data_IF_430481397971
#
_entry.id   IF_430481397971
#
_cell.length_a   1.000
_cell.length_b   1.000
_cell.length_c   1.000
_cell.angle_alpha   90.00
_cell.angle_beta   90.00
_cell.angle_gamma   90.00
#
_symmetry.space_group_name_H-M   'P 1'
#
loop_
_entity.id
_entity.type
_entity.pdbx_description
1 polymer ?
#
# COMPACT_ATOMS: atom_id res chain seq x y z
N UNK A 1 -0.37 17.58 -2.13
CA UNK A 1 0.21 17.78 -3.10
C UNK A 1 -0.87 17.54 -4.37
N UNK A 2 -1.73 16.86 -4.44
CA UNK A 2 -3.28 16.32 -5.53
C UNK A 2 -4.26 17.71 -5.01
N UNK A 3 -4.54 18.05 -3.75
CA UNK A 3 -5.21 19.59 -3.80
C UNK A 3 -4.67 20.57 -3.86
N UNK A 4 -2.89 20.86 -4.30
CA UNK A 4 -2.53 21.92 -4.50
C UNK A 4 -2.43 21.95 -5.66
N UNK A 5 -1.94 21.19 -7.05
CA UNK A 5 -2.57 20.93 -8.26
C UNK A 5 -4.30 21.42 -8.59
N UNK A 6 -4.95 20.72 -7.64
CA UNK A 6 -6.07 20.76 -8.06
C UNK A 6 -6.56 22.48 -7.62
N UNK A 7 -6.01 23.11 -6.39
CA UNK A 7 -6.56 24.42 -6.22
C UNK A 7 -5.86 25.60 -7.02
N UNK A 8 -5.30 25.06 -7.88
CA UNK A 8 -4.49 25.87 -9.05
C UNK A 8 -5.24 25.49 -10.31
N UNK A 9 -6.38 24.96 -10.53
CA UNK A 9 -7.19 24.78 -12.23
C UNK A 9 -6.20 23.18 -12.66
N UNK A 10 -5.24 22.49 -12.17
CA UNK A 10 -4.43 22.08 -13.15
C UNK A 10 -5.05 20.71 -13.79
N UNK A 11 -6.63 20.50 -13.59
CA UNK A 11 -7.19 19.74 -14.25
C UNK A 11 -8.23 19.98 -14.85
N UNK A 12 -8.85 21.09 -15.35
CA UNK A 12 -9.97 21.75 -15.75
C UNK A 12 -10.09 21.34 -17.26
N UNK A 13 -9.09 21.19 -18.13
CA UNK A 13 -9.26 20.45 -19.38
C UNK A 13 -8.39 18.90 -19.19
N UNK A 14 -9.05 18.12 -20.76
CA UNK A 14 -8.49 17.03 -20.77
C UNK A 14 -6.95 16.76 -21.15
N UNK A 15 -6.22 17.84 -21.96
CA UNK A 15 -5.02 17.89 -21.93
C UNK A 15 -4.42 18.42 -20.57
N UNK A 16 -4.73 19.40 -19.65
CA UNK A 16 -3.98 19.51 -18.51
C UNK A 16 -3.95 18.50 -17.58
N UNK A 17 -5.07 17.57 -17.78
CA UNK A 17 -4.68 16.73 -16.75
C UNK A 17 -4.22 15.68 -16.83
N UNK A 18 -4.13 15.35 -18.01
CA UNK A 18 -2.82 14.46 -18.72
C UNK A 18 -1.58 14.94 -18.07
N UNK A 19 -1.04 16.36 -18.56
CA UNK A 19 0.10 16.98 -18.36
C UNK A 19 0.33 16.81 -16.49
N UNK A 20 -0.74 17.58 -15.97
CA UNK A 20 -0.76 17.92 -14.57
C UNK A 20 -0.37 16.50 -13.64
N UNK A 21 -1.09 14.73 -14.05
CA UNK A 21 -0.77 14.07 -13.46
C UNK A 21 0.65 13.30 -13.73
N UNK A 22 1.08 13.89 -14.77
CA UNK A 22 2.78 12.94 -15.14
C UNK A 22 3.69 13.89 -14.89
N UNK A 23 3.50 15.56 -14.46
CA UNK A 23 4.20 16.25 -13.34
C UNK A 23 3.82 15.76 -12.17
N UNK A 24 2.26 15.23 -11.46
CA UNK A 24 2.79 14.61 -10.41
C UNK A 24 3.29 13.30 -9.73
N UNK A 25 3.38 12.72 -11.13
CA UNK A 25 3.87 11.42 -10.75
C UNK A 25 5.29 11.34 -10.81
N UNK A 26 5.57 12.17 -11.77
CA UNK A 26 7.33 12.25 -11.80
C UNK A 26 7.84 12.67 -10.16
N UNK A 27 7.17 13.93 -9.82
CA UNK A 27 7.48 14.86 -8.78
C UNK A 27 7.95 13.85 -7.37
N UNK A 28 6.90 12.48 -7.63
CA UNK A 28 6.47 11.48 -6.14
C UNK A 28 7.48 10.74 -6.17
N UNK A 29 7.63 10.34 -7.74
CA UNK A 29 8.39 9.40 -7.99
C UNK A 29 10.07 9.69 -7.46
N UNK A 30 10.86 10.96 -7.82
CA UNK A 30 11.96 11.59 -7.57
C UNK A 30 11.71 11.92 -5.48
N UNK A 31 10.74 12.62 -5.32
CA UNK A 31 10.39 12.53 -3.76
C UNK A 31 10.43 10.76 -3.02
N UNK A 32 10.14 10.00 -3.54
CA UNK A 32 10.01 8.57 -3.12
C UNK A 32 11.74 8.10 -3.49
N UNK A 33 12.14 8.46 -4.32
CA UNK A 33 13.81 8.01 -4.41
C UNK A 33 14.69 8.55 -3.47
N UNK A 34 14.43 9.77 -3.02
CA UNK A 34 15.21 11.19 -2.12
C UNK A 34 14.65 10.07 -0.58
N UNK A 35 13.80 9.88 -0.20
CA UNK A 35 12.98 9.54 0.71
C UNK A 35 13.99 7.94 0.98
N UNK A 36 13.73 7.15 -0.31
CA UNK A 36 14.60 5.73 -0.08
C UNK A 36 16.07 5.95 0.71
N UNK A 37 16.47 6.82 -0.04
CA UNK A 37 18.11 7.36 0.03
C UNK A 37 18.17 7.71 1.84
N UNK A 38 17.30 8.47 2.05
CA UNK A 38 17.27 9.00 3.33
C UNK A 38 16.87 7.78 4.63
N UNK A 39 16.26 7.14 4.23
CA UNK A 39 15.74 5.72 4.94
C UNK A 39 16.85 4.84 4.93
N UNK A 40 17.22 4.68 3.47
CA UNK A 40 18.76 3.87 3.73
C UNK A 40 19.86 4.36 4.68
N UNK A 41 20.66 6.08 4.40
CA UNK A 41 21.12 6.27 5.31
C UNK A 41 21.02 6.44 6.84
N UNK A 42 19.67 6.38 7.33
CA UNK A 42 19.00 6.41 8.64
C UNK A 42 18.96 4.76 9.04
N UNK A 43 19.52 3.83 8.38
CA UNK A 43 19.37 2.43 8.58
C UNK A 43 20.61 1.63 8.63
N UNK A 44 21.58 2.34 7.96
CA UNK A 44 22.53 2.52 7.95
C UNK A 44 23.77 2.81 9.02
N UNK A 45 23.32 4.16 9.63
CA UNK A 45 23.96 4.65 10.49
C UNK A 45 23.51 4.11 11.97
N UNK A 46 22.56 2.96 11.78
CA UNK A 46 21.91 2.29 13.39
C UNK A 46 22.85 1.30 13.24
N UNK A 47 23.46 0.60 12.18
CA UNK A 47 24.49 -0.74 12.10
C UNK A 47 23.72 -2.14 11.45
N UNK A 48 22.88 -1.18 10.49
CA UNK A 48 22.49 -2.10 9.80
C UNK A 48 22.79 -3.61 8.98
N UNK A 49 23.13 -4.35 9.54
CA UNK A 49 23.71 -5.93 8.95
C UNK A 49 22.84 -6.52 7.90
N UNK A 50 22.10 -6.20 6.98
CA UNK A 50 21.35 -6.82 5.85
C UNK A 50 20.52 -7.72 6.25
N UNK A 51 20.04 -7.17 7.82
CA UNK A 51 18.50 -8.16 8.22
C UNK A 51 17.50 -6.81 9.23
N UNK A 52 16.64 -6.62 8.72
CA UNK A 52 15.59 -5.62 9.73
C UNK A 52 15.02 -6.80 10.35
N UNK A 53 15.35 -6.85 11.24
CA UNK A 53 14.05 -7.70 12.31
C UNK A 53 13.32 -6.25 12.32
N UNK A 54 11.95 -6.95 11.40
CA UNK A 54 10.47 -6.13 11.58
C UNK A 54 10.03 -6.57 12.73
N UNK A 55 10.26 -5.75 13.87
CA UNK A 55 10.20 -5.81 15.33
C UNK A 55 8.80 -6.95 15.63
N UNK A 56 9.06 -7.96 15.60
CA UNK A 56 8.01 -9.43 16.58
C UNK A 56 6.70 -8.80 15.69
N UNK A 57 5.91 -8.80 14.51
CA UNK A 57 4.29 -8.69 14.57
C UNK A 57 4.07 -9.51 15.31
N UNK A 58 3.53 -9.25 16.46
CA UNK A 58 2.53 -9.98 17.63
C UNK A 58 1.34 -10.33 16.34
N UNK A 59 1.50 -11.49 16.21
CA UNK A 59 0.01 -11.98 14.91
C UNK A 59 -0.78 -12.71 16.16
N UNK A 60 -1.73 -11.57 17.10
CA UNK A 60 -2.89 -12.01 17.87
C UNK A 60 -3.92 -12.88 16.86
N UNK A 61 -3.91 -13.98 16.38
CA UNK A 61 -4.93 -15.14 16.25
C UNK A 61 -6.67 -14.67 17.18
N UNK A 62 -6.95 -14.22 16.32
CA UNK A 62 -8.36 -13.98 16.75
C UNK A 62 -8.98 -14.72 16.48
N UNK A 63 -9.83 -15.84 17.36
CA UNK A 63 -10.81 -17.13 17.68
C UNK A 63 -11.99 -16.43 16.32
N UNK A 64 -12.16 -15.61 16.33
CA UNK A 64 -13.46 -14.52 15.56
C UNK A 64 -13.15 -15.41 14.34
N UNK A 65 -11.79 -14.45 13.71
CA UNK A 65 -11.86 -14.46 12.26
C UNK A 65 -11.52 -15.88 12.05
N UNK A 66 -10.73 -16.71 12.30
CA UNK A 66 -10.80 -18.36 12.41
C UNK A 66 -12.11 -19.22 12.22
N UNK A 67 -13.52 -18.58 13.28
CA UNK A 67 -14.85 -18.82 13.15
C UNK A 67 -15.08 -18.68 11.36
N UNK A 68 -15.13 -17.15 11.51
CA UNK A 68 -15.84 -16.38 10.31
C UNK A 68 -14.79 -17.03 8.75
N UNK A 69 -13.71 -17.93 8.61
CA UNK A 69 -13.15 -18.33 7.82
C UNK A 69 -13.91 -19.62 7.85
N UNK A 70 -13.65 -21.32 8.94
CA UNK A 70 -14.70 -22.03 8.63
C UNK A 70 -15.86 -22.16 8.30
N UNK A 71 -16.87 -21.32 8.70
CA UNK A 71 -18.30 -21.06 8.09
C UNK A 71 -17.99 -20.88 6.79
N UNK A 72 -17.60 -20.36 6.24
CA UNK A 72 -17.29 -19.73 4.79
C UNK A 72 -17.12 -20.86 3.92
N UNK A 73 -15.51 -21.51 4.37
CA UNK A 73 -15.78 -23.06 3.89
C UNK A 73 -16.99 -23.82 3.57
N UNK A 74 -17.33 -23.98 4.63
CA UNK A 74 -18.22 -25.10 5.17
C UNK A 74 -20.00 -24.64 4.36
N UNK A 75 -19.63 -23.37 3.83
CA UNK A 75 -21.01 -22.82 3.00
C UNK A 75 -20.61 -23.33 1.83
N UNK A 76 -19.75 -22.98 1.14
CA UNK A 76 -18.80 -23.41 -0.10
C UNK A 76 -18.84 -24.76 -0.58
N UNK A 77 -18.25 -25.62 0.54
CA UNK A 77 -18.67 -27.35 0.08
C UNK A 77 -19.96 -27.52 0.29
N UNK A 78 -21.10 -26.69 0.96
CA UNK A 78 -22.25 -27.28 0.86
C UNK A 78 -23.20 -26.66 -0.27
N UNK A 79 -22.66 -25.57 -0.97
CA UNK A 79 -22.95 -24.92 -2.19
C UNK A 79 -22.63 -25.96 -3.16
N UNK A 80 -21.36 -26.32 -3.17
CA UNK A 80 -20.82 -27.52 -4.69
C UNK A 80 -21.47 -28.64 -4.35
N UNK A 81 -21.80 -29.08 -3.23
CA UNK A 81 -22.88 -30.68 -3.16
C UNK A 81 -24.41 -29.87 -3.63
N UNK A 82 -24.38 -29.30 -3.51
CA UNK A 82 -25.80 -29.00 -3.80
C UNK A 82 -26.05 -28.49 -5.27
N UNK A 83 -25.33 -27.83 -5.91
CA UNK A 83 -25.19 -27.56 -7.25
C UNK A 83 -24.70 -28.73 -8.02
N UNK A 84 -24.52 -29.71 -7.51
CA UNK A 84 -24.31 -31.45 -8.55
C UNK A 84 -25.15 -32.16 -8.41
#
# INVERSE_FOLDING_TARGET
MYNSMKSRGGFDSFSLKIKSTGKLAALLFVNTMERWKNIKEGIYSRGYRGYMPYISKEFHFSMPRFMFVMMYDLILITLAFYFK
#
